data_IF_562522183784
#
_entry.id   IF_562522183784
#
_cell.length_a   1.000
_cell.length_b   1.000
_cell.length_c   1.000
_cell.angle_alpha   90.00
_cell.angle_beta   90.00
_cell.angle_gamma   90.00
#
_symmetry.space_group_name_H-M   'P 1'
#
loop_
_entity.id
_entity.type
_entity.pdbx_description
1 polymer ?
#
# COMPACT_ATOMS: atom_id res chain seq x y z
N UNK A 1 -12.52 -8.48 27.02
CA UNK A 1 -11.25 -8.00 26.94
C UNK A 1 -11.50 -7.50 25.27
N UNK A 2 -10.47 -6.45 25.16
CA UNK A 2 -10.29 -5.94 23.90
C UNK A 2 -9.69 -6.91 22.92
N UNK A 3 -10.50 -6.50 21.59
CA UNK A 3 -9.67 -7.48 20.81
C UNK A 3 -8.68 -7.20 20.27
N UNK A 4 -7.73 -7.99 20.10
CA UNK A 4 -6.37 -7.40 19.62
C UNK A 4 -6.37 -7.49 17.93
N UNK A 5 -6.03 -5.83 17.46
CA UNK A 5 -5.89 -5.47 15.75
C UNK A 5 -4.82 -6.41 15.49
N UNK A 6 -4.83 -7.14 14.24
CA UNK A 6 -3.85 -7.89 13.80
C UNK A 6 -3.87 -7.61 11.90
N UNK A 7 -2.58 -6.50 11.74
CA UNK A 7 -3.00 -5.99 10.31
C UNK A 7 -1.69 -6.32 9.69
N UNK A 8 -1.19 -6.47 7.79
CA UNK A 8 0.28 -6.23 7.25
C UNK A 8 -0.05 -4.89 6.94
N UNK A 9 0.71 -4.64 6.57
CA UNK A 9 1.01 -3.18 5.82
C UNK A 9 2.05 -3.69 4.92
N UNK A 10 2.07 -2.91 3.32
CA UNK A 10 2.96 -3.25 2.53
C UNK A 10 2.29 -2.25 1.24
N UNK A 11 3.27 -1.96 0.29
CA UNK A 11 2.85 -0.56 -0.56
C UNK A 11 4.37 -1.01 -1.76
N UNK A 12 4.24 -0.40 -2.73
CA UNK A 12 5.41 0.01 -3.87
C UNK A 12 5.83 -1.56 -4.31
N UNK A 13 4.94 -2.08 -4.61
CA UNK A 13 4.99 -3.56 -4.57
C UNK A 13 5.49 -4.20 -6.54
N UNK A 14 5.34 -2.79 -7.34
CA UNK A 14 5.79 -2.41 -8.85
C UNK A 14 5.67 -4.48 -9.36
N UNK A 15 4.37 -4.74 -8.95
CA UNK A 15 4.48 -6.08 -9.60
C UNK A 15 5.10 -6.07 -11.61
N UNK A 16 5.62 -6.83 -12.15
CA UNK A 16 5.74 -6.67 -13.44
C UNK A 16 6.93 -5.82 -13.91
N UNK A 17 6.73 -5.30 -12.91
CA UNK A 17 8.35 -4.16 -13.43
C UNK A 17 9.57 -5.18 -13.49
N UNK A 18 10.51 -4.25 -14.76
CA UNK A 18 11.45 -4.65 -15.03
C UNK A 18 12.68 -4.35 -13.73
N UNK A 19 13.71 -5.13 -13.85
CA UNK A 19 14.29 -4.70 -12.55
C UNK A 19 15.01 -3.80 -13.63
N UNK A 20 15.92 -2.60 -13.18
CA UNK A 20 16.36 -1.61 -14.03
C UNK A 20 17.70 -1.68 -13.83
N UNK A 21 18.56 -1.10 -14.98
CA UNK A 21 20.03 -1.39 -15.24
C UNK A 21 20.52 -3.36 -15.20
N UNK A 22 19.72 -3.82 -15.58
CA UNK A 22 20.00 -5.42 -16.04
C UNK A 22 20.56 -5.57 -17.26
N UNK A 23 20.30 -4.62 -18.14
CA UNK A 23 19.89 -4.78 -19.40
C UNK A 23 21.64 -5.61 -20.11
N UNK A 24 22.54 -5.69 -19.42
CA UNK A 24 23.83 -6.41 -19.64
C UNK A 24 23.91 -8.32 -19.12
N UNK A 25 22.66 -8.49 -17.80
CA UNK A 25 22.64 -9.65 -17.81
C UNK A 25 21.69 -10.86 -18.62
N UNK A 26 22.41 -12.27 -18.44
CA UNK A 26 21.80 -13.03 -19.16
C UNK A 26 20.26 -13.09 -18.89
N UNK A 27 19.52 -13.77 -20.08
CA UNK A 27 18.31 -13.92 -19.79
C UNK A 27 17.41 -14.92 -18.80
N UNK A 28 18.38 -15.33 -18.32
CA UNK A 28 17.91 -16.42 -17.51
C UNK A 28 18.04 -15.76 -15.65
N UNK A 29 18.60 -14.80 -15.85
CA UNK A 29 18.60 -14.21 -14.51
C UNK A 29 17.42 -12.56 -14.68
N UNK A 30 17.15 -12.45 -16.03
CA UNK A 30 15.86 -11.43 -16.00
C UNK A 30 14.90 -12.06 -15.41
N UNK A 31 14.93 -13.50 -16.45
CA UNK A 31 13.08 -14.14 -15.94
C UNK A 31 13.17 -14.47 -13.94
N UNK A 32 14.36 -14.53 -13.54
CA UNK A 32 14.30 -14.93 -12.16
C UNK A 32 13.84 -13.23 -11.40
N UNK A 33 14.59 -12.57 -11.56
CA UNK A 33 14.46 -11.34 -11.15
C UNK A 33 13.12 -10.70 -11.33
N UNK A 34 12.68 -10.32 -12.78
CA UNK A 34 11.04 -10.01 -13.47
C UNK A 34 10.13 -10.98 -12.83
N UNK A 35 10.46 -11.92 -11.93
CA UNK A 35 9.43 -12.69 -11.00
C UNK A 35 9.71 -11.90 -9.49
N UNK A 36 10.48 -11.93 -8.92
CA UNK A 36 10.98 -11.10 -7.67
C UNK A 36 9.50 -10.64 -6.96
N UNK A 37 9.44 -9.26 -7.47
CA UNK A 37 8.01 -8.65 -6.88
C UNK A 37 6.80 -9.24 -6.33
N UNK A 38 6.27 -10.68 -7.97
CA UNK A 38 5.67 -11.15 -7.20
C UNK A 38 5.83 -12.20 -6.21
N UNK A 39 6.81 -13.47 -6.42
CA UNK A 39 6.78 -14.04 -5.50
C UNK A 39 7.04 -13.04 -4.05
N UNK A 40 7.71 -12.01 -3.77
CA UNK A 40 7.61 -11.27 -2.43
C UNK A 40 6.27 -10.81 -1.98
N UNK A 41 5.44 -10.57 -2.79
CA UNK A 41 4.15 -9.98 -2.43
C UNK A 41 2.87 -11.53 -2.04
N UNK A 42 3.55 -13.00 -3.09
CA UNK A 42 2.88 -14.15 -2.14
C UNK A 42 3.87 -14.31 -1.04
N UNK A 43 4.49 -13.92 -0.68
CA UNK A 43 5.21 -14.43 0.84
C UNK A 43 4.54 -13.68 1.87
N UNK A 44 3.52 -12.62 1.39
CA UNK A 44 3.34 -11.08 2.18
C UNK A 44 1.50 -11.88 2.57
N UNK A 45 1.23 -12.87 1.04
CA UNK A 45 0.03 -12.74 1.40
C UNK A 45 -0.17 -13.94 2.66
N UNK A 46 1.04 -15.08 1.88
CA UNK A 46 1.16 -16.37 3.00
C UNK A 46 1.16 -15.63 4.41
N UNK A 47 2.24 -15.01 4.56
CA UNK A 47 2.22 -14.26 5.91
C UNK A 47 1.00 -13.93 6.80
N UNK A 48 0.10 -13.02 6.33
CA UNK A 48 -1.09 -12.88 6.14
C UNK A 48 -2.34 -13.92 7.04
N UNK A 49 -2.24 -14.78 5.49
CA UNK A 49 -3.07 -16.49 6.46
C UNK A 49 -2.25 -16.66 7.33
N UNK A 50 -0.84 -16.77 7.50
CA UNK A 50 -0.64 -17.98 9.00
C UNK A 50 -1.07 -17.09 9.95
N UNK A 51 -0.47 -15.62 9.77
CA UNK A 51 -0.60 -14.94 11.17
C UNK A 51 -1.90 -14.71 11.25
N UNK A 52 -2.95 -14.96 10.63
CA UNK A 52 -4.48 -15.01 10.51
C UNK A 52 -4.72 -13.32 10.97
N UNK A 53 -4.02 -12.65 10.16
CA UNK A 53 -4.68 -10.78 10.49
C UNK A 53 -6.07 -10.55 9.29
N UNK A 54 -6.55 -9.72 10.39
CA UNK A 54 -7.72 -9.39 9.86
C UNK A 54 -7.66 -8.05 8.53
N UNK A 55 -6.82 -7.81 8.38
CA UNK A 55 -6.51 -7.03 7.36
C UNK A 55 -5.15 -7.15 6.68
N UNK A 56 -5.12 -6.23 5.24
CA UNK A 56 -4.24 -6.20 4.68
C UNK A 56 -4.10 -4.62 4.44
N UNK A 57 -3.29 -3.83 4.47
CA UNK A 57 -2.71 -2.31 3.83
C UNK A 57 -2.02 -1.99 2.62
N UNK A 58 -2.34 -2.14 1.58
CA UNK A 58 -1.49 -1.30 0.26
C UNK A 58 -1.80 -0.34 0.37
N UNK A 59 -0.32 0.32 0.05
CA UNK A 59 -0.29 1.44 0.20
C UNK A 59 0.22 2.22 -1.01
N UNK A 60 -0.23 1.45 -2.02
CA UNK A 60 -0.22 2.32 -3.15
C UNK A 60 0.83 1.57 -4.23
N UNK A 61 0.97 1.78 -5.68
CA UNK A 61 2.63 1.57 -6.46
C UNK A 61 2.03 -0.18 -6.92
N UNK A 62 1.24 -0.46 -6.91
CA UNK A 62 1.23 -2.05 -7.04
C UNK A 62 1.74 -2.43 -8.80
N UNK A 63 1.84 -1.69 -9.41
CA UNK A 63 1.91 -1.62 -10.88
C UNK A 63 2.74 -0.07 -11.24
N UNK A 64 3.61 -0.49 -12.19
CA UNK A 64 3.84 0.78 -13.27
C UNK A 64 3.18 0.61 -13.93
N UNK A 65 3.17 1.86 -14.55
CA UNK A 65 1.53 1.59 -15.43
C UNK A 65 2.33 1.65 -16.99
N UNK A 66 3.22 2.08 -17.07
CA UNK A 66 4.12 2.21 -18.51
C UNK A 66 4.31 0.59 -18.95
N UNK A 67 3.84 -0.54 -17.72
CA UNK A 67 4.81 -1.96 -18.51
C UNK A 67 3.08 -2.70 -19.03
N UNK A 68 2.29 -2.21 -18.77
CA UNK A 68 0.70 -2.39 -19.48
C UNK A 68 0.55 -4.38 -19.00
N UNK A 69 1.49 -4.69 -17.70
CA UNK A 69 1.39 -5.96 -17.75
C UNK A 69 0.31 -6.80 -17.54
N UNK A 70 -0.53 -7.47 -18.40
CA UNK A 70 -1.86 -8.01 -18.12
C UNK A 70 -1.49 -9.24 -17.00
N UNK A 71 -0.32 -10.25 -16.96
CA UNK A 71 0.15 -10.91 -15.90
C UNK A 71 -0.18 -10.89 -14.70
N UNK A 72 0.88 -9.59 -14.71
CA UNK A 72 1.10 -9.23 -13.16
C UNK A 72 -0.31 -8.70 -12.74
N UNK A 73 -1.24 -7.98 -13.61
CA UNK A 73 -2.33 -7.94 -13.10
C UNK A 73 -3.16 -9.47 -12.13
N UNK A 74 -3.10 -10.18 -13.49
CA UNK A 74 -4.04 -11.55 -12.93
C UNK A 74 -3.35 -12.50 -12.12
N UNK A 75 -1.70 -11.96 -11.71
CA UNK A 75 -1.48 -12.26 -10.86
C UNK A 75 -1.71 -12.17 -9.18
N UNK A 76 -2.13 -10.45 -9.01
CA UNK A 76 -2.65 -9.53 -7.86
C UNK A 76 -3.57 -10.21 -7.86
N UNK A 77 -3.96 -9.67 -8.59
CA UNK A 77 -5.91 -10.66 -8.23
C UNK A 77 -6.36 -11.53 -7.58
N UNK A 78 -5.51 -12.58 -8.21
CA UNK A 78 -5.21 -14.23 -8.04
C UNK A 78 -5.00 -13.76 -6.50
N UNK A 79 -3.96 -12.91 -6.06
CA UNK A 79 -3.07 -13.30 -4.62
C UNK A 79 -4.87 -12.98 -4.00
N UNK A 80 -5.38 -11.78 -4.30
CA UNK A 80 -6.20 -11.32 -3.22
C UNK A 80 -7.51 -12.19 -3.11
N UNK A 81 -7.98 -12.41 -4.32
CA UNK A 81 -8.88 -14.12 -4.15
C UNK A 81 -8.12 -14.80 -3.02
N UNK A 82 -7.23 -15.61 -2.71
CA UNK A 82 -6.54 -15.59 -1.64
C UNK A 82 -6.83 -15.12 -0.32
N UNK A 83 -6.64 -14.54 -0.03
CA UNK A 83 -7.04 -13.41 1.56
C UNK A 83 -8.46 -13.46 1.41
N UNK A 84 -9.46 -13.38 0.25
CA UNK A 84 -10.55 -13.15 0.25
C UNK A 84 -11.23 -14.82 0.94
N UNK A 85 -10.75 -15.89 0.48
CA UNK A 85 -10.85 -17.46 0.74
C UNK A 85 -10.80 -17.42 2.43
N UNK A 86 -9.88 -16.62 2.70
CA UNK A 86 -9.26 -16.75 4.20
C UNK A 86 -9.77 -15.29 5.75
N UNK A 87 -11.22 -14.69 4.39
CA UNK A 87 -11.65 -13.53 5.22
C UNK A 87 -10.87 -12.92 5.61
N UNK A 88 -9.79 -12.21 5.18
CA UNK A 88 -8.93 -10.97 5.18
C UNK A 88 -9.58 -10.02 4.43
N UNK A 89 -9.62 -8.83 5.09
CA UNK A 89 -9.71 -7.67 4.57
C UNK A 89 -8.75 -6.78 3.35
N UNK A 90 -8.83 -6.48 2.23
CA UNK A 90 -7.89 -5.44 2.30
C UNK A 90 -8.80 -3.90 1.82
N UNK A 91 -7.74 -3.17 2.03
CA UNK A 91 -7.74 -1.63 2.08
C UNK A 91 -6.04 -1.21 1.22
N UNK A 92 -6.29 -0.35 -0.22
CA UNK A 92 -5.97 -0.14 -1.00
C UNK A 92 -5.59 1.16 -1.69
N UNK A 93 -5.21 2.14 -1.51
CA UNK A 93 -4.95 3.09 -2.17
C UNK A 93 -3.86 3.35 -3.45
N UNK A 94 -4.14 4.03 -4.34
CA UNK A 94 -3.58 4.53 -5.38
C UNK A 94 -2.77 5.10 -5.40
N UNK A 95 -1.26 5.19 -6.19
CA UNK A 95 0.23 6.15 -5.99
C UNK A 95 0.15 6.25 -7.66
N UNK A 96 1.25 6.91 -7.53
CA UNK A 96 1.70 7.57 -8.73
C UNK A 96 2.28 6.91 -9.67
N UNK A 97 2.99 5.79 -9.53
CA UNK A 97 2.95 4.87 -10.63
C UNK A 97 1.37 3.93 -10.80
N UNK A 98 0.00 3.48 -10.74
CA UNK A 98 -0.60 3.50 -10.47
C UNK A 98 -2.00 4.37 -10.26
N UNK A 99 -2.21 5.56 -10.85
CA UNK A 99 -3.49 6.26 -10.43
C UNK A 99 -4.37 5.97 -11.03
N UNK A 100 -5.81 6.55 -10.55
CA UNK A 100 -7.07 6.13 -11.57
C UNK A 100 -7.09 5.92 -12.58
N UNK A 101 -6.33 7.60 -13.75
CA UNK A 101 -6.52 7.53 -14.96
C UNK A 101 -5.55 6.51 -15.51
N UNK A 102 -4.80 6.09 -15.11
CA UNK A 102 -3.25 4.93 -15.56
C UNK A 102 -4.35 4.14 -15.94
N UNK A 103 -3.73 2.90 -17.69
CA UNK A 103 -4.51 2.20 -17.91
C UNK A 103 -4.52 1.04 -16.87
N UNK A 104 -5.62 0.25 -16.85
CA UNK A 104 -5.91 -1.08 -16.33
C UNK A 104 -6.53 -2.16 -16.88
N UNK A 105 -6.26 -3.26 -16.54
CA UNK A 105 -7.31 -4.14 -17.40
C UNK A 105 -8.69 -4.21 -16.54
N UNK A 106 -10.03 -4.43 -16.84
CA UNK A 106 -10.89 -4.65 -15.89
C UNK A 106 -10.94 -6.13 -15.40
N UNK A 107 -10.69 -5.79 -14.79
CA UNK A 107 -10.49 -7.39 -14.00
C UNK A 107 -11.24 -7.44 -12.55
N UNK A 108 -12.20 -7.86 -12.74
CA UNK A 108 -12.81 -7.55 -11.24
C UNK A 108 -12.35 -7.83 -9.38
N UNK A 109 -12.62 -7.24 -8.63
CA UNK A 109 -11.85 -7.22 -7.41
C UNK A 109 -12.18 -8.17 -6.45
N UNK A 110 -12.21 -8.87 -5.70
CA UNK A 110 -13.13 -9.89 -5.13
C UNK A 110 -13.71 -9.08 -3.89
N UNK A 111 -14.77 -9.53 -3.07
CA UNK A 111 -15.58 -8.20 -2.31
C UNK A 111 -15.49 -8.36 -0.97
N UNK A 112 -13.74 -8.65 -0.78
CA UNK A 112 -12.87 -8.11 0.98
C UNK A 112 -12.09 -6.92 0.05
N UNK A 113 -11.54 -6.23 -0.88
CA UNK A 113 -11.14 -5.34 -1.34
C UNK A 113 -11.41 -4.11 -1.57
N UNK A 114 -10.97 -3.24 -0.47
CA UNK A 114 -11.30 -1.92 -0.92
C UNK A 114 -10.76 -1.06 -1.88
N UNK A 115 -10.84 -0.35 -2.53
CA UNK A 115 -9.85 0.84 -2.71
C UNK A 115 -10.45 2.35 -2.75
N UNK A 116 -10.09 2.84 -2.14
CA UNK A 116 -9.96 4.12 -1.64
C UNK A 116 -10.25 5.12 -3.27
N UNK A 117 -11.18 6.21 -2.92
CA UNK A 117 -11.30 7.02 -3.85
C UNK A 117 -10.54 7.96 -4.17
N UNK A 118 -10.39 9.12 -5.07
CA UNK A 118 -9.81 10.05 -5.47
C UNK A 118 -9.94 11.01 -5.31
N UNK A 119 -10.83 11.64 -5.17
CA UNK A 119 -12.04 12.95 -4.69
C UNK A 119 -11.70 13.33 -3.44
N UNK A 120 -12.15 12.40 -2.65
CA UNK A 120 -12.06 12.49 -1.16
C UNK A 120 -11.85 11.74 -0.39
N UNK A 121 -11.24 12.00 1.17
CA UNK A 121 -11.09 10.91 1.78
C UNK A 121 -12.05 10.39 2.19
N UNK A 122 -12.13 8.89 2.59
CA UNK A 122 -13.18 7.76 2.96
C UNK A 122 -13.10 7.13 3.97
N UNK A 123 -14.18 6.89 4.92
CA UNK A 123 -14.05 6.63 5.98
C UNK A 123 -14.68 4.92 5.79
N UNK A 124 -13.38 4.00 6.08
CA UNK A 124 -14.22 2.52 5.91
C UNK A 124 -14.13 1.84 7.51
N UNK A 125 -15.12 1.20 8.25
CA UNK A 125 -14.99 0.27 8.97
C UNK A 125 -13.79 -0.70 8.71
N UNK A 126 -13.21 -0.93 9.77
CA UNK A 126 -12.85 -2.46 9.58
C UNK A 126 -13.55 -3.24 11.00
N UNK A 127 -14.27 -4.22 10.70
CA UNK A 127 -15.26 -4.79 11.14
C UNK A 127 -14.67 -6.49 11.37
N UNK A 128 -14.28 -7.34 12.69
CA UNK A 128 -14.14 -8.01 13.29
C UNK A 128 -15.58 -9.03 14.11
N UNK A 129 -15.22 -10.03 13.72
CA UNK A 129 -16.62 -10.89 14.24
C UNK A 129 -17.98 -9.79 14.32
N UNK A 130 -18.20 -8.81 13.58
CA UNK A 130 -19.77 -8.19 13.48
C UNK A 130 -19.31 -6.63 14.34
N UNK A 131 -17.79 -6.67 14.74
CA UNK A 131 -17.60 -5.55 15.76
C UNK A 131 -16.77 -4.88 14.78
N UNK A 132 -16.69 -3.12 14.69
CA UNK A 132 -15.87 -2.48 14.37
C UNK A 132 -15.04 -1.96 15.50
N UNK A 133 -13.54 -2.57 14.78
CA UNK A 133 -12.34 -2.71 15.58
C UNK A 133 -10.94 -1.45 15.47
N UNK A 134 -11.28 -1.03 14.28
CA UNK A 134 -10.53 0.55 13.52
C UNK A 134 -11.40 0.80 12.63
N UNK A 135 -11.37 2.05 12.29
CA UNK A 135 -11.61 2.85 10.75
C UNK A 135 -10.40 3.25 10.72
N UNK A 136 -10.52 2.65 8.74
CA UNK A 136 -9.59 3.32 7.72
C UNK A 136 -9.86 4.07 7.04
N UNK A 137 -8.99 4.85 7.15
CA UNK A 137 -9.58 6.40 5.76
C UNK A 137 -8.08 6.33 4.84
N UNK A 138 -8.59 6.74 3.89
CA UNK A 138 -8.03 6.75 2.89
C UNK A 138 -8.17 8.27 1.41
N UNK A 139 -7.56 7.95 0.82
CA UNK A 139 -7.39 8.89 -0.43
C UNK A 139 -6.21 8.68 -1.48
N UNK A 140 -7.02 8.03 -2.57
CA UNK A 140 -5.98 7.53 -3.77
C UNK A 140 -5.58 8.67 -4.66
N UNK A 141 -4.58 8.13 -5.87
CA UNK A 141 -4.15 9.30 -6.53
C UNK A 141 -5.33 9.26 -7.64
N UNK A 142 -5.74 10.26 -8.14
CA UNK A 142 -6.39 10.25 -9.64
C UNK A 142 -5.34 10.38 -11.02
N UNK A 143 -4.05 11.07 -10.83
CA UNK A 143 -3.44 11.30 -11.49
C UNK A 143 -1.94 11.08 -11.44
N UNK A 144 -0.73 10.88 -12.03
CA UNK A 144 0.71 10.34 -11.15
C UNK A 144 1.44 11.67 -10.86
N UNK A 145 0.91 13.02 -10.76
CA UNK A 145 1.66 14.18 -10.17
C UNK A 145 0.23 14.58 -8.96
N UNK A 146 0.61 14.47 -7.69
CA UNK A 146 -0.20 15.35 -7.08
C UNK A 146 0.29 16.10 -5.65
N UNK A 147 0.35 17.35 -6.52
CA UNK A 147 0.55 18.61 -5.74
C UNK A 147 0.11 19.08 -4.09
N UNK A 148 -1.09 18.85 -3.85
CA UNK A 148 -1.66 19.49 -2.92
C UNK A 148 -1.23 18.22 -1.69
N UNK A 149 -1.33 19.09 -0.86
CA UNK A 149 -0.98 18.34 0.66
C UNK A 149 -2.51 17.61 1.03
N UNK A 150 -2.42 16.14 0.37
CA UNK A 150 -3.72 15.61 0.91
C UNK A 150 -4.00 15.20 2.54
N UNK A 151 -2.98 15.12 3.48
CA UNK A 151 -2.85 14.88 4.21
C UNK A 151 -4.06 15.86 5.47
N UNK A 152 -4.30 17.11 4.64
CA UNK A 152 -5.11 18.11 5.67
C UNK A 152 -6.36 17.82 5.69
N UNK A 153 -6.96 16.73 4.42
CA UNK A 153 -8.08 16.55 4.19
C UNK A 153 -8.83 15.28 4.79
N UNK A 154 -7.03 14.52 5.96
CA UNK A 154 -8.32 13.77 6.57
C UNK A 154 -8.51 14.08 8.53
N UNK A 155 -9.27 13.95 8.72
CA UNK A 155 -9.48 14.17 9.74
C UNK A 155 -10.44 13.45 10.45
N UNK A 156 -9.70 12.76 11.79
CA UNK A 156 -10.68 11.33 12.65
C UNK A 156 -11.86 11.75 13.58
N UNK A 157 -12.56 10.54 13.13
CA UNK A 157 -13.97 10.94 13.25
C UNK A 157 -14.23 10.48 15.12
N UNK A 158 -15.15 11.58 15.61
CA UNK A 158 -15.14 11.28 16.94
C UNK A 158 -15.94 9.79 17.23
N UNK A 159 -15.49 9.13 18.10
CA UNK A 159 -15.74 8.03 18.61
C UNK A 159 -15.30 7.02 18.59
N UNK A 160 -13.98 6.97 16.86
CA UNK A 160 -13.37 5.88 16.45
C UNK A 160 -12.30 5.49 17.75
N UNK A 161 -11.98 4.22 17.67
CA UNK A 161 -11.48 3.18 18.88
C UNK A 161 -10.08 3.25 18.35
N UNK A 162 -10.11 3.28 17.34
CA UNK A 162 -8.47 3.27 16.60
C UNK A 162 -8.56 3.43 15.29
N UNK A 163 -8.00 4.53 14.54
CA UNK A 163 -8.04 5.16 13.28
C UNK A 163 -6.53 4.94 12.37
N UNK A 164 -6.63 4.33 11.15
CA UNK A 164 -5.51 4.04 10.13
C UNK A 164 -5.71 5.36 9.17
N UNK A 165 -4.56 5.84 9.19
CA UNK A 165 -4.62 6.79 8.00
C UNK A 165 -4.23 6.01 6.62
N UNK A 166 -4.14 5.88 5.57
CA UNK A 166 -3.96 5.64 4.63
C UNK A 166 -3.11 6.13 3.28
N UNK A 167 -2.19 6.74 2.85
CA UNK A 167 -1.76 8.01 2.20
C UNK A 167 -0.53 7.42 1.12
N UNK A 168 -0.46 7.80 -0.28
CA UNK A 168 0.54 7.72 -0.49
C UNK A 168 1.33 9.01 -0.84
N UNK A 169 2.39 9.42 -0.59
CA UNK A 169 3.03 10.55 -0.20
C UNK A 169 4.48 10.82 0.33
N UNK A 170 5.05 11.89 -0.35
CA UNK A 170 6.35 12.13 0.49
C UNK A 170 6.17 13.14 1.39
N UNK A 171 6.73 12.51 2.71
CA UNK A 171 6.60 13.37 3.71
C UNK A 171 8.46 14.24 3.70
N UNK A 172 7.98 14.95 3.93
CA UNK A 172 9.18 16.46 4.90
C UNK A 172 9.53 17.43 2.88
N UNK A 173 9.19 17.02 2.16
CA UNK A 173 9.92 17.57 1.09
C UNK A 173 8.45 18.01 0.23
N UNK A 174 9.10 19.52 0.68
CA UNK A 174 7.52 20.83 0.43
C UNK A 174 7.23 20.89 -1.39
N UNK A 175 8.74 20.52 -1.79
CA UNK A 175 8.41 20.73 -3.64
C UNK A 175 8.44 19.27 -4.61
N UNK A 176 8.12 18.48 -3.68
CA UNK A 176 7.30 17.45 -3.99
C UNK A 176 6.13 17.46 -4.88
N UNK A 177 6.05 16.51 -6.28
CA UNK A 177 4.86 16.55 -6.88
C UNK A 177 4.36 15.42 -6.49
N UNK A 178 4.42 14.71 -5.35
CA UNK A 178 4.06 13.21 -4.64
C UNK A 178 2.96 13.57 -3.43
N UNK A 179 2.28 14.50 -3.43
CA UNK A 179 1.15 14.81 -1.93
C UNK A 179 2.19 15.22 -1.51
N UNK A 180 2.95 16.25 -1.34
CA UNK A 180 3.95 16.41 -0.10
C UNK A 180 3.26 16.75 1.07
N UNK A 181 3.84 16.48 2.28
CA UNK A 181 3.69 16.64 3.74
C UNK A 181 4.34 16.62 4.60
N UNK A 182 4.30 17.36 5.63
CA UNK A 182 5.03 17.12 6.85
C UNK A 182 4.66 16.04 8.10
N UNK A 183 5.67 15.79 8.72
CA UNK A 183 5.12 15.08 9.71
C UNK A 183 3.94 15.94 10.77
N UNK A 184 4.19 16.91 10.78
CA UNK A 184 3.69 17.37 12.05
C UNK A 184 2.02 17.72 11.39
N UNK A 185 1.69 17.70 9.84
CA UNK A 185 0.22 17.63 9.46
C UNK A 185 -0.06 16.26 9.35
N UNK A 186 0.49 15.62 9.02
CA UNK A 186 0.60 14.08 9.62
C UNK A 186 -0.21 13.43 11.34
N UNK A 187 0.31 14.43 12.11
CA UNK A 187 -0.04 14.38 13.51
C UNK A 187 -1.19 15.11 13.83
N UNK A 188 -1.39 16.16 13.59
CA UNK A 188 -2.67 16.78 13.65
C UNK A 188 -3.68 16.49 13.17
N UNK A 189 -4.13 15.12 11.97
CA UNK A 189 -4.93 14.81 11.70
C UNK A 189 -5.67 13.72 12.52
N UNK A 190 -4.51 13.62 13.62
CA UNK A 190 -5.52 12.67 14.67
C UNK A 190 -5.47 11.04 14.70
N UNK A 191 -4.92 10.57 13.27
CA UNK A 191 -5.15 8.95 13.65
C UNK A 191 -3.58 8.18 14.60
N UNK A 192 -4.30 6.95 14.69
CA UNK A 192 -3.27 6.42 15.65
C UNK A 192 -1.78 5.65 14.84
N UNK A 193 -2.20 5.49 13.42
CA UNK A 193 -1.15 4.94 12.84
C UNK A 193 -1.21 5.24 11.74
N UNK A 194 -0.46 6.29 10.62
CA UNK A 194 -0.16 6.24 9.71
C UNK A 194 0.17 5.45 8.49
N UNK A 195 -0.31 4.47 7.46
CA UNK A 195 0.22 3.67 6.64
C UNK A 195 0.42 4.56 5.19
N UNK A 196 1.51 4.54 4.81
CA UNK A 196 2.77 5.56 4.11
C UNK A 196 2.79 4.76 2.77
N UNK A 197 2.86 4.94 1.71
CA UNK A 197 3.70 4.43 0.77
C UNK A 197 4.27 5.39 -0.14
N UNK A 198 5.15 5.65 -1.01
CA UNK A 198 6.23 6.12 -2.22
C UNK A 198 7.70 6.06 -1.40
N UNK A 199 7.94 5.68 -0.63
CA UNK A 199 9.40 5.51 -0.44
C UNK A 199 9.18 4.48 -0.39
N UNK A 200 10.67 3.98 -0.71
CA UNK A 200 10.85 2.35 -1.58
C UNK A 200 12.02 2.03 -0.25
N UNK A 201 12.49 2.88 1.18
CA UNK A 201 13.27 2.81 1.92
C UNK A 201 12.16 1.89 3.25
N UNK A 202 11.88 1.21 3.99
CA UNK A 202 11.32 0.86 5.43
C UNK A 202 11.74 1.64 6.03
N UNK A 203 11.05 3.08 6.98
CA UNK A 203 10.79 3.74 8.01
C UNK A 203 9.64 4.16 9.04
N UNK A 204 10.54 4.12 10.04
CA UNK A 204 9.17 4.70 11.24
C UNK A 204 9.73 5.87 11.36
N UNK A 205 8.87 6.56 10.95
CA UNK A 205 8.86 8.45 10.81
C UNK A 205 8.67 9.12 12.31
N UNK A 206 7.60 8.18 12.63
CA UNK A 206 7.32 8.64 14.19
C UNK A 206 6.53 7.58 15.12
N UNK A 207 6.46 7.57 16.18
CA UNK A 207 6.13 6.36 17.21
C UNK A 207 4.74 6.83 18.05
N UNK A 208 4.07 8.31 17.83
CA UNK A 208 3.40 8.53 18.58
C UNK A 208 2.56 9.57 17.86
N UNK A 209 2.05 9.73 16.89
CA UNK A 209 0.82 8.69 16.31
C UNK A 209 2.45 7.63 15.89
N UNK A 210 2.26 6.33 15.38
CA UNK A 210 2.87 5.35 14.31
C UNK A 210 2.52 6.20 12.95
N UNK A 211 3.91 6.62 12.25
CA UNK A 211 4.23 6.97 10.74
C UNK A 211 5.14 6.07 9.77
N UNK A 212 4.59 5.22 9.30
CA UNK A 212 5.20 3.87 9.11
C UNK A 212 5.32 4.43 7.52
N UNK A 213 6.52 4.15 7.01
CA UNK A 213 6.62 3.83 4.94
C UNK A 213 7.14 2.00 5.22
N UNK A 214 6.50 1.38 4.27
CA UNK A 214 6.39 -0.21 4.79
C UNK A 214 7.83 -0.78 3.68
N UNK A 215 8.54 0.26 2.64
CA UNK A 215 8.96 0.39 1.85
C UNK A 215 8.41 -0.70 0.69
N UNK A 216 9.21 -1.16 -0.34
CA UNK A 216 9.05 -2.30 -1.53
C UNK A 216 9.72 -2.96 -0.88
N UNK A 217 8.71 -4.05 -1.31
CA UNK A 217 9.00 -5.45 -0.97
C UNK A 217 9.99 -6.32 -1.21
N UNK A 218 10.34 -5.78 -2.53
CA UNK A 218 11.36 -6.04 -3.54
C UNK A 218 12.12 -5.04 -4.19
N UNK A 219 13.70 -5.28 -3.77
CA UNK A 219 14.40 -3.59 -4.62
C UNK A 219 14.39 -3.83 -6.30
N UNK A 220 13.87 -3.13 -7.14
CA UNK A 220 13.88 -2.80 -8.33
C UNK A 220 15.20 -2.18 -9.21
N UNK A 221 16.21 -1.86 -8.42
CA UNK A 221 17.47 -2.05 -8.81
C UNK A 221 18.79 -2.50 -8.07
N UNK A 222 20.07 -2.30 -8.13
CA UNK A 222 21.30 -2.98 -7.57
C UNK A 222 21.14 -1.80 -6.36
N UNK A 223 20.67 -0.57 -6.20
CA UNK A 223 21.14 0.55 -5.28
C UNK A 223 20.12 -0.04 -4.18
N UNK A 224 19.14 -0.11 -4.30
CA UNK A 224 18.14 -0.45 -3.09
C UNK A 224 18.37 -1.55 -2.61
N UNK A 225 19.29 -1.41 -1.66
CA UNK A 225 20.06 -2.73 -0.64
C UNK A 225 18.93 -2.84 1.03
N UNK A 226 19.55 -4.20 1.25
CA UNK A 226 18.58 -4.34 2.71
C UNK A 226 17.32 -4.95 2.92
N UNK A 227 17.32 -5.23 3.97
CA UNK A 227 16.15 -6.46 4.24
C UNK A 227 14.58 -5.65 3.87
N UNK A 228 13.91 -6.39 3.18
CA UNK A 228 12.58 -5.68 2.42
C UNK A 228 11.89 -6.42 2.97
N UNK A 229 9.97 -6.03 2.75
CA UNK A 229 9.10 -6.84 3.44
C UNK A 229 7.93 -5.68 3.56
N UNK A 230 7.58 -6.46 5.01
CA UNK A 230 6.15 -5.32 5.10
C UNK A 230 6.09 -5.44 7.06
N UNK A 231 5.05 -4.80 7.33
CA UNK A 231 5.12 -4.35 8.98
C UNK A 231 3.93 -5.82 9.28
N UNK A 232 3.93 -6.12 10.12
CA UNK A 232 3.08 -6.59 10.77
C UNK A 232 2.80 -6.22 12.47
#
# INVERSE_FOLDING_TARGET
MAKSLRFIQCGDLHLGSPFHNLSAIDERWQRIVGKAPVRAFQKIVQMAIDKRVHAVLITGDVYTSADHNLTAQLDYVRLLHKLAQNNIQVFAVLGNHDPLEAWKAKIPFPPNVHVFPTDAVERVPLVVDGEEVAAIYGQSYAKSEQRDNLAWKFNRAAGDRFSIGMLHTQVGSRDSTYAPCTLEDLKECGMDYWALGHIHKHEILCEKPYVVYAGNPQGLDCTETGPRGCYY
#
